data_IF_737331087971
#
_entry.id   IF_737331087971
#
_cell.length_a   1.000
_cell.length_b   1.000
_cell.length_c   1.000
_cell.angle_alpha   90.00
_cell.angle_beta   90.00
_cell.angle_gamma   90.00
#
_symmetry.space_group_name_H-M   'P 1'
#
loop_
_entity.id
_entity.type
_entity.pdbx_description
1 polymer ?
#
# COMPACT_ATOMS: atom_id res chain seq x y z
N UNK A 1 -14.67 -16.05 -13.56
CA UNK A 1 -15.22 -16.00 -11.99
C UNK A 1 -16.48 -15.57 -12.02
N UNK A 2 -17.19 -15.53 -11.52
CA UNK A 2 -18.69 -14.81 -11.39
C UNK A 2 -17.69 -13.76 -10.07
N UNK A 3 -17.83 -12.44 -10.81
CA UNK A 3 -18.03 -11.57 -9.86
C UNK A 3 -18.76 -11.17 -8.62
N UNK A 4 -17.99 -10.98 -7.51
CA UNK A 4 -19.24 -10.71 -6.18
C UNK A 4 -19.30 -9.39 -6.03
N UNK A 5 -20.84 -8.98 -5.80
CA UNK A 5 -21.31 -8.09 -5.77
C UNK A 5 -20.72 -7.15 -4.31
N UNK A 6 -19.79 -6.23 -4.43
CA UNK A 6 -19.85 -5.34 -3.18
C UNK A 6 -21.04 -4.32 -2.73
N UNK A 7 -21.28 -4.33 -1.60
CA UNK A 7 -22.19 -3.56 -1.00
C UNK A 7 -21.52 -1.78 -1.43
N UNK A 8 -22.20 -0.74 -1.25
CA UNK A 8 -21.75 0.66 -1.71
C UNK A 8 -20.74 0.63 -0.56
N UNK A 9 -21.19 0.51 0.77
CA UNK A 9 -19.88 0.58 1.75
C UNK A 9 -18.87 0.11 1.88
N UNK A 10 -18.61 -1.54 1.50
CA UNK A 10 -17.79 -1.89 1.27
C UNK A 10 -16.93 -2.00 -0.14
N UNK A 11 -17.41 -1.08 -1.24
CA UNK A 11 -16.75 -0.53 -1.88
C UNK A 11 -16.09 0.89 -1.67
N UNK A 12 -16.62 1.70 -1.03
CA UNK A 12 -15.94 2.77 -0.52
C UNK A 12 -14.76 2.47 0.67
N UNK A 13 -15.14 1.47 1.30
CA UNK A 13 -13.80 1.09 2.55
C UNK A 13 -12.45 0.46 1.97
N UNK A 14 -12.80 -0.21 0.23
CA UNK A 14 -11.95 -0.51 -0.59
C UNK A 14 -10.76 0.44 -1.12
N UNK A 15 -11.96 1.54 -1.89
CA UNK A 15 -11.14 2.82 -2.59
C UNK A 15 -10.62 3.26 -1.49
N UNK A 16 -10.72 3.60 -0.48
CA UNK A 16 -10.12 4.60 0.64
C UNK A 16 -8.85 3.53 1.06
N UNK A 17 -9.19 2.61 1.00
CA UNK A 17 -7.63 1.57 1.49
C UNK A 17 -6.75 1.62 0.45
N UNK A 18 -6.95 1.68 -0.69
CA UNK A 18 -6.06 1.81 -1.91
C UNK A 18 -5.86 2.93 -2.13
N UNK A 19 -6.46 4.32 -1.62
CA UNK A 19 -5.91 5.22 -1.65
C UNK A 19 -5.03 5.65 -0.41
N UNK A 20 -5.43 5.64 0.75
CA UNK A 20 -4.51 5.28 1.82
C UNK A 20 -3.18 5.01 1.49
N UNK A 21 -3.08 3.37 1.01
CA UNK A 21 -1.96 2.49 1.05
C UNK A 21 -0.96 3.52 -0.28
N UNK A 22 -1.55 4.08 -1.01
CA UNK A 22 -0.73 4.75 -2.52
C UNK A 22 0.13 6.23 -1.70
N UNK A 23 -0.88 6.78 -0.68
CA UNK A 23 -0.59 8.09 0.18
C UNK A 23 0.95 7.44 0.88
N UNK A 24 0.54 6.10 1.84
CA UNK A 24 1.95 5.76 2.15
C UNK A 24 2.80 5.32 1.79
N UNK A 25 2.72 4.48 0.53
CA UNK A 25 3.78 4.29 -0.70
C UNK A 25 4.53 6.00 -0.81
N UNK A 26 3.74 6.59 -1.36
CA UNK A 26 4.03 8.02 -1.81
C UNK A 26 5.55 8.71 -0.52
N UNK A 27 5.01 8.59 0.59
CA UNK A 27 5.51 8.83 1.77
C UNK A 27 6.89 8.42 2.01
N UNK A 28 7.12 6.64 1.52
CA UNK A 28 7.98 6.01 2.08
C UNK A 28 9.14 6.36 1.22
N UNK A 29 9.04 6.45 -0.02
CA UNK A 29 9.97 6.88 -0.91
C UNK A 29 11.07 7.73 -0.54
N UNK A 30 10.43 9.03 -0.21
CA UNK A 30 11.25 10.53 0.00
C UNK A 30 12.47 9.83 1.36
N UNK A 31 11.33 9.15 2.03
CA UNK A 31 11.80 9.27 3.65
C UNK A 31 12.99 7.80 3.66
N UNK A 32 12.75 6.72 2.77
CA UNK A 32 13.97 6.04 2.79
C UNK A 32 14.93 6.43 1.65
N UNK A 33 15.37 7.87 1.02
CA UNK A 33 16.23 8.56 0.77
C UNK A 33 16.66 9.39 1.47
N UNK A 34 16.19 9.74 2.55
CA UNK A 34 16.64 10.84 3.59
C UNK A 34 17.66 9.78 4.69
N UNK A 35 16.68 8.72 5.41
CA UNK A 35 17.72 7.64 6.22
C UNK A 35 18.58 6.97 5.76
N UNK A 36 18.43 6.47 4.23
CA UNK A 36 19.67 5.80 3.53
C UNK A 36 21.10 6.75 3.71
N UNK A 37 20.67 7.98 3.34
CA UNK A 37 22.15 9.15 3.60
C UNK A 37 22.20 9.29 5.03
N UNK A 38 21.38 9.45 5.92
CA UNK A 38 21.67 10.65 7.48
C UNK A 38 21.17 9.83 8.07
N UNK A 39 21.09 8.51 8.19
CA UNK A 39 20.53 8.03 9.29
C UNK A 39 21.53 6.19 9.76
N UNK A 40 20.97 5.12 10.46
CA UNK A 40 21.98 3.99 10.68
C UNK A 40 21.43 3.36 9.68
N UNK A 41 21.84 2.34 9.30
CA UNK A 41 21.75 1.36 8.31
C UNK A 41 20.53 0.49 8.97
N UNK A 42 19.90 0.25 9.90
CA UNK A 42 19.12 -0.92 10.76
C UNK A 42 17.85 -0.17 10.23
N UNK A 43 17.93 1.34 10.25
CA UNK A 43 16.77 1.79 10.10
C UNK A 43 16.04 1.74 8.75
N UNK A 44 17.17 1.89 7.61
CA UNK A 44 17.15 2.06 6.60
C UNK A 44 16.45 0.56 5.90
N UNK A 45 17.02 -0.60 6.60
CA UNK A 45 16.72 -1.68 6.19
C UNK A 45 15.05 -1.92 6.79
N UNK A 46 14.41 -1.23 7.97
CA UNK A 46 13.22 -1.49 8.99
C UNK A 46 12.48 -0.79 7.35
N UNK A 47 12.49 0.63 7.52
CA UNK A 47 11.79 1.23 6.50
C UNK A 47 11.89 0.65 5.06
N UNK A 48 12.66 0.38 4.70
CA UNK A 48 12.58 -0.92 3.29
C UNK A 48 11.67 -2.06 3.21
N UNK A 49 11.34 -2.66 4.72
CA UNK A 49 11.04 -3.64 4.54
C UNK A 49 9.30 -2.89 4.36
N UNK A 50 8.77 -1.70 5.46
CA UNK A 50 7.40 -1.35 5.37
C UNK A 50 7.26 -0.90 3.87
N UNK A 51 8.33 -0.48 3.43
CA UNK A 51 7.88 -0.01 1.75
C UNK A 51 7.68 -1.17 1.16
N UNK A 52 8.30 -2.53 1.25
CA UNK A 52 8.00 -3.95 0.50
C UNK A 52 6.17 -4.06 1.14
N UNK A 53 6.02 -4.34 2.38
CA UNK A 53 4.62 -4.39 2.53
C UNK A 53 3.53 -3.69 2.27
N UNK A 54 4.02 -2.38 2.09
CA UNK A 54 2.60 -1.57 1.55
C UNK A 54 2.60 -1.98 -0.09
N UNK A 55 3.27 -1.86 -0.74
CA UNK A 55 3.48 -2.65 -2.27
C UNK A 55 2.40 -3.58 -2.52
N UNK A 56 3.34 -4.93 -1.31
CA UNK A 56 2.24 -6.31 -1.68
C UNK A 56 0.79 -5.85 -1.01
N UNK A 57 0.76 -5.27 -0.29
CA UNK A 57 -0.75 -5.11 0.19
C UNK A 57 -1.24 -4.20 -0.74
N UNK A 58 -0.80 -3.27 -1.27
CA UNK A 58 -1.47 -2.44 -2.69
C UNK A 58 -1.82 -3.24 -3.88
N UNK A 59 -0.60 -4.22 -4.36
CA UNK A 59 -1.15 -5.18 -4.98
C UNK A 59 -2.49 -6.51 -4.68
N UNK A 60 -2.86 -6.73 -3.64
CA UNK A 60 -3.48 -7.43 -3.20
C UNK A 60 -4.91 -6.68 -2.82
N UNK A 61 -4.89 -5.48 -2.85
CA UNK A 61 -5.98 -4.75 -2.64
C UNK A 61 -6.90 -4.61 -4.11
N UNK A 62 -5.98 -4.36 -4.98
CA UNK A 62 -5.58 -4.11 -6.49
C UNK A 62 -6.59 -5.09 -7.63
N UNK A 63 -6.24 -6.71 -7.00
CA UNK A 63 -6.63 -7.87 -7.08
C UNK A 63 -8.02 -8.02 -6.69
N UNK A 64 -8.01 -7.04 -5.55
CA UNK A 64 -9.79 -7.43 -4.78
C UNK A 64 -10.79 -6.74 -5.83
N UNK A 65 -9.82 -5.13 -5.87
CA UNK A 65 -11.03 -4.34 -6.59
C UNK A 65 -11.57 -4.89 -8.36
N UNK A 66 -10.63 -5.53 -8.87
CA UNK A 66 -10.72 -6.27 -9.97
C UNK A 66 -11.66 -7.64 -10.09
N UNK A 67 -11.46 -7.99 -9.03
CA UNK A 67 -12.30 -9.33 -8.67
C UNK A 67 -13.78 -9.00 -8.08
N UNK A 68 -14.40 -8.04 -8.05
CA UNK A 68 -15.83 -7.48 -7.51
C UNK A 68 -16.02 -6.40 -8.30
N UNK A 69 -17.67 -6.37 -8.23
CA UNK A 69 -18.43 -5.71 -9.51
C UNK A 69 -19.18 -4.69 -8.46
#
# INVERSE_FOLDING_TARGET
MKKIKLSVGDKYHLESALEINAEMQALLIPLLTIVEKEVDPDTYVMLRAVKRLSMCQYHDLNELNNNFE
#
